data_IF_295641882185
#
_entry.id   IF_295641882185
#
_cell.length_a   1.000
_cell.length_b   1.000
_cell.length_c   1.000
_cell.angle_alpha   90.00
_cell.angle_beta   90.00
_cell.angle_gamma   90.00
#
_symmetry.space_group_name_H-M   'P 1'
#
loop_
_entity.id
_entity.type
_entity.pdbx_description
1 polymer ?
#
# COMPACT_ATOMS: atom_id res chain seq x y z
N UNK A 1 9.22 -0.06 13.00
CA UNK A 1 9.63 -0.60 11.57
C UNK A 1 8.27 0.56 11.18
N UNK A 2 8.58 0.74 9.59
CA UNK A 2 7.82 1.87 9.12
C UNK A 2 6.46 1.57 8.94
N UNK A 3 5.96 0.05 9.05
CA UNK A 3 4.75 -0.49 9.02
C UNK A 3 4.03 -0.76 10.45
N UNK A 4 4.45 0.10 11.77
CA UNK A 4 3.91 -0.01 13.06
C UNK A 4 2.79 0.62 13.01
N UNK A 5 1.64 0.27 12.99
CA UNK A 5 0.20 0.53 12.77
C UNK A 5 -0.32 0.99 14.17
N UNK A 6 0.03 0.50 15.12
CA UNK A 6 -0.25 0.91 17.07
C UNK A 6 0.87 1.97 16.94
N UNK A 7 1.80 2.20 16.97
CA UNK A 7 2.58 3.24 17.31
C UNK A 7 3.52 2.83 18.40
N UNK A 8 3.37 1.57 18.60
CA UNK A 8 3.74 0.74 19.82
C UNK A 8 5.76 0.98 19.84
N UNK A 9 6.07 1.11 18.96
CA UNK A 9 7.12 0.95 18.63
C UNK A 9 8.02 2.68 18.48
N UNK A 10 8.66 3.37 19.66
CA UNK A 10 8.48 4.29 19.72
C UNK A 10 10.34 4.22 18.48
N UNK A 11 10.12 4.50 16.94
CA UNK A 11 10.97 5.49 15.73
C UNK A 11 10.45 6.70 15.90
N UNK A 12 11.70 7.22 15.15
CA UNK A 12 11.10 8.73 14.68
C UNK A 12 9.76 8.81 13.78
N UNK A 13 8.89 9.66 14.50
CA UNK A 13 7.48 9.76 13.51
C UNK A 13 7.60 10.03 12.36
N UNK A 14 6.66 9.83 10.96
CA UNK A 14 6.80 9.47 9.66
C UNK A 14 5.89 10.24 9.20
N UNK A 15 6.15 11.42 8.73
CA UNK A 15 4.99 11.74 7.87
C UNK A 15 4.27 11.53 6.62
N UNK A 16 3.12 11.91 6.60
CA UNK A 16 2.66 11.12 4.83
C UNK A 16 2.11 12.55 4.39
N UNK A 17 2.45 13.04 3.06
CA UNK A 17 2.56 14.08 2.42
C UNK A 17 1.03 14.18 1.86
N UNK A 18 0.18 15.37 1.63
CA UNK A 18 -0.54 15.46 0.36
C UNK A 18 -0.06 15.81 -0.90
N UNK A 19 -0.61 15.80 -1.84
CA UNK A 19 -0.30 15.80 -2.88
C UNK A 19 -1.81 15.85 -4.56
N UNK A 20 -2.44 17.20 -3.63
CA UNK A 20 -4.06 16.94 -4.14
C UNK A 20 -3.81 17.78 -6.14
N UNK A 21 -2.88 17.96 -6.37
CA UNK A 21 -2.59 18.36 -7.64
C UNK A 21 -2.30 16.37 -8.07
N UNK A 22 -2.11 15.82 -7.89
CA UNK A 22 -2.31 14.56 -9.04
C UNK A 22 -3.34 13.37 -7.67
N UNK A 23 -4.22 13.36 -7.63
CA UNK A 23 -5.31 12.67 -7.15
C UNK A 23 -4.60 11.11 -6.79
N UNK A 24 -4.32 10.57 -8.22
CA UNK A 24 -3.85 9.01 -8.64
C UNK A 24 -2.32 8.74 -8.05
N UNK A 25 -1.58 9.84 -7.35
CA UNK A 25 -0.41 9.37 -6.43
C UNK A 25 -0.54 10.19 -4.86
N UNK A 26 -1.92 10.44 -4.31
CA UNK A 26 -1.87 10.89 -3.47
C UNK A 26 -2.22 9.84 -2.16
N UNK A 27 -1.30 9.97 -1.70
CA UNK A 27 -1.84 9.20 -0.74
C UNK A 27 -2.87 9.14 0.40
N UNK A 28 -3.35 10.21 1.05
CA UNK A 28 -4.69 10.83 1.36
C UNK A 28 -5.79 10.48 0.79
N UNK A 29 -6.07 10.95 -0.46
CA UNK A 29 -6.83 10.47 -1.34
C UNK A 29 -7.17 8.87 -1.14
N UNK A 30 -6.11 7.94 -1.24
CA UNK A 30 -5.91 6.67 -1.52
C UNK A 30 -6.28 6.21 -0.19
N UNK A 31 -6.08 6.96 0.98
CA UNK A 31 -6.70 6.17 2.30
C UNK A 31 -8.28 6.86 2.43
N UNK A 32 -8.57 7.96 2.09
CA UNK A 32 -9.66 8.28 2.05
C UNK A 32 -10.74 7.26 1.40
N UNK A 33 -10.21 6.69 -0.09
CA UNK A 33 -10.85 5.73 -0.59
C UNK A 33 -10.84 4.63 -0.19
N UNK A 34 -10.26 4.13 0.19
CA UNK A 34 -10.17 2.42 1.67
C UNK A 34 -11.27 2.80 2.67
N UNK A 35 -11.13 3.85 3.27
CA UNK A 35 -12.02 3.79 4.58
C UNK A 35 -13.19 3.80 4.00
N UNK A 36 -13.88 4.76 2.82
CA UNK A 36 -14.86 4.96 3.00
C UNK A 36 -16.09 3.95 2.35
N UNK A 37 -15.88 2.49 2.15
CA UNK A 37 -16.59 1.49 1.98
C UNK A 37 -16.01 0.42 3.08
N UNK A 38 -14.92 0.91 4.22
CA UNK A 38 -14.10 -0.01 5.27
C UNK A 38 -15.25 0.08 6.39
N UNK A 39 -15.68 -0.99 7.13
CA UNK A 39 -15.82 -1.16 8.18
C UNK A 39 -14.46 -1.62 9.35
N UNK A 40 -14.33 -0.68 10.86
CA UNK A 40 -13.55 -0.60 11.04
C UNK A 40 -14.10 -1.68 12.78
N UNK A 41 -12.91 -2.54 12.65
CA UNK A 41 -13.02 -3.32 14.04
C UNK A 41 -12.73 -2.75 15.37
N UNK A 42 -12.88 -3.28 16.18
CA UNK A 42 -12.16 -2.94 18.15
C UNK A 42 -11.11 -2.84 17.82
N UNK A 43 -10.18 -2.75 16.67
CA UNK A 43 -8.51 -3.42 17.14
C UNK A 43 -8.06 -1.53 17.14
N UNK A 44 -8.49 -0.17 16.80
CA UNK A 44 -8.16 1.02 17.13
C UNK A 44 -6.88 1.07 15.70
N UNK A 45 -6.73 -0.22 14.90
CA UNK A 45 -5.51 -0.10 13.84
C UNK A 45 -6.17 0.21 12.73
N UNK A 46 -5.29 0.92 11.53
CA UNK A 46 -5.95 1.90 10.38
C UNK A 46 -6.49 0.83 9.27
N UNK A 47 -5.45 -0.36 9.58
CA UNK A 47 -5.33 -1.71 8.75
C UNK A 47 -6.01 -2.86 9.13
N UNK A 48 -6.74 -3.86 8.79
CA UNK A 48 -7.10 -5.02 9.74
C UNK A 48 -5.51 -5.35 9.67
N UNK A 49 -5.55 -5.91 10.93
CA UNK A 49 -4.23 -6.80 11.47
C UNK A 49 -2.63 -6.73 11.28
N UNK A 50 -1.88 -7.71 11.24
CA UNK A 50 -0.28 -7.14 11.88
C UNK A 50 0.84 -6.91 10.48
N UNK A 51 0.39 -7.42 9.23
CA UNK A 51 1.24 -8.04 8.35
C UNK A 51 1.21 -7.35 6.90
N UNK A 52 0.89 -6.21 6.99
CA UNK A 52 0.25 -4.91 5.58
C UNK A 52 1.69 -5.18 4.84
N UNK A 53 3.25 -5.03 5.07
CA UNK A 53 3.99 -5.46 4.01
C UNK A 53 3.42 -6.51 3.90
N UNK A 54 3.65 -8.05 4.10
CA UNK A 54 3.65 -9.11 3.31
C UNK A 54 2.08 -9.28 2.77
N UNK A 55 0.66 -8.64 3.02
CA UNK A 55 -0.23 -8.84 2.37
C UNK A 55 -0.06 -7.72 0.88
N UNK A 56 0.43 -6.93 1.32
CA UNK A 56 1.04 -5.84 0.43
C UNK A 56 1.97 -6.78 -1.29
N UNK A 57 2.74 -7.12 -0.33
CA UNK A 57 4.18 -7.81 -1.67
C UNK A 57 3.13 -8.96 -1.90
N UNK A 58 2.74 -9.57 -1.77
CA UNK A 58 1.59 -10.57 -2.39
C UNK A 58 0.72 -10.47 -3.38
N UNK A 59 -0.25 -9.52 -2.97
CA UNK A 59 -0.90 -8.81 -3.65
C UNK A 59 0.11 -7.95 -4.81
N UNK A 60 0.97 -7.38 -4.85
CA UNK A 60 1.87 -6.76 -5.86
C UNK A 60 2.47 -7.60 -6.59
N UNK A 61 3.02 -8.75 -5.97
CA UNK A 61 4.00 -9.88 -6.98
C UNK A 61 2.71 -10.49 -7.68
N UNK A 62 1.38 -11.05 -7.33
CA UNK A 62 0.39 -11.97 -8.54
C UNK A 62 0.05 -10.60 -9.57
N UNK A 63 0.00 -9.04 -9.37
CA UNK A 63 -0.28 -8.36 -10.46
C UNK A 63 0.63 -8.22 -11.66
N UNK A 64 2.15 -8.25 -11.23
CA UNK A 64 3.22 -8.27 -11.68
C UNK A 64 3.19 -9.43 -12.41
N UNK A 65 2.17 -10.56 -12.44
CA UNK A 65 2.70 -11.88 -13.21
C UNK A 65 1.40 -11.96 -13.56
N UNK A 66 0.45 -11.21 -13.89
CA UNK A 66 -0.71 -10.96 -15.02
C UNK A 66 -0.21 -10.48 -15.82
N UNK A 67 -0.76 -11.28 -17.32
CA UNK A 67 -0.15 -11.34 -18.63
C UNK A 67 0.28 -10.30 -19.25
N UNK A 68 -0.88 -9.05 -18.83
CA UNK A 68 -0.78 -7.95 -19.68
C UNK A 68 0.25 -7.14 -19.17
N UNK A 69 0.26 -6.95 -18.05
CA UNK A 69 1.05 -6.01 -16.57
C UNK A 69 2.76 -6.49 -17.05
N UNK A 70 2.78 -8.15 -17.31
CA UNK A 70 4.37 -8.69 -17.71
C UNK A 70 4.50 -8.79 -18.83
N UNK A 71 3.68 -8.26 -19.84
CA UNK A 71 4.10 -8.36 -21.12
C UNK A 71 4.82 -6.90 -21.53
N UNK A 72 4.07 -5.86 -20.53
CA UNK A 72 4.69 -3.93 -20.38
C UNK A 72 5.99 -4.39 -19.80
N UNK A 73 5.88 -5.07 -18.95
CA UNK A 73 7.33 -4.58 -18.06
C UNK A 73 8.42 -5.35 -18.50
N UNK A 74 8.30 -6.66 -19.53
CA UNK A 74 9.12 -7.36 -20.82
C UNK A 74 8.99 -6.09 -21.41
N UNK A 75 8.57 -5.36 -21.92
CA UNK A 75 8.90 -4.30 -23.14
C UNK A 75 9.14 -3.21 -22.58
N UNK A 76 9.42 -3.07 -21.31
CA UNK A 76 10.68 -2.06 -20.86
C UNK A 76 11.57 -2.49 -20.23
N UNK A 77 12.08 -3.83 -20.69
CA UNK A 77 12.98 -4.38 -19.82
C UNK A 77 13.52 -4.99 -18.31
N UNK A 78 12.43 -4.42 -17.62
CA UNK A 78 12.03 -5.21 -16.49
C UNK A 78 11.60 -6.70 -16.28
N UNK A 79 11.84 -7.24 -15.27
CA UNK A 79 11.50 -8.58 -15.11
C UNK A 79 10.44 -8.56 -13.56
N UNK A 80 9.43 -9.25 -14.11
CA UNK A 80 8.22 -8.88 -13.04
C UNK A 80 8.89 -9.49 -11.62
N UNK A 81 9.92 -10.69 -11.71
CA UNK A 81 10.14 -11.45 -10.27
C UNK A 81 11.27 -10.77 -9.89
N UNK A 82 11.88 -9.64 -10.04
CA UNK A 82 13.25 -9.39 -9.86
C UNK A 82 12.98 -8.26 -8.27
#
# INVERSE_FOLDING_TARGET
MKNDQGGERPRDPRHIYTNPLQPSICPIVALGLYWAPTSFDSSDLLFPGNNQYERFRKCFQRLLAEEGIAAELKRQGLNPCD
#
